data_IF_617806123116
#
_entry.id   IF_617806123116
#
_cell.length_a   1.000
_cell.length_b   1.000
_cell.length_c   1.000
_cell.angle_alpha   90.00
_cell.angle_beta   90.00
_cell.angle_gamma   90.00
#
_symmetry.space_group_name_H-M   'P 1'
#
loop_
_entity.id
_entity.type
_entity.pdbx_description
1 polymer ?
#
# COMPACT_ATOMS: atom_id res chain seq x y z
N UNK A 1 6.76 36.14 -13.59
CA UNK A 1 6.87 34.42 -14.31
C UNK A 1 6.65 33.45 -12.56
N UNK A 2 5.91 33.03 -12.20
CA UNK A 2 5.37 31.88 -11.07
C UNK A 2 6.50 30.88 -11.28
N UNK A 3 8.07 30.92 -10.87
CA UNK A 3 8.61 29.29 -11.36
C UNK A 3 8.01 28.57 -10.26
N UNK A 4 7.07 28.30 -10.98
CA UNK A 4 6.87 26.61 -10.28
C UNK A 4 7.95 25.85 -9.62
N UNK A 5 8.75 25.76 -8.77
CA UNK A 5 9.43 24.97 -7.96
C UNK A 5 8.66 23.85 -7.95
N UNK A 6 8.89 23.19 -8.41
CA UNK A 6 8.21 21.36 -8.05
C UNK A 6 8.92 20.85 -7.18
N UNK A 7 8.64 21.19 -6.14
CA UNK A 7 9.64 20.04 -4.95
C UNK A 7 8.93 18.78 -4.84
N UNK A 8 8.07 18.29 -5.79
CA UNK A 8 7.93 16.94 -5.75
C UNK A 8 8.88 15.97 -6.49
N UNK A 9 9.60 15.16 -5.66
CA UNK A 9 10.72 14.57 -5.67
C UNK A 9 10.14 12.84 -6.72
N UNK A 10 9.48 12.41 -6.93
CA UNK A 10 8.49 11.66 -7.17
C UNK A 10 7.61 11.94 -8.71
N UNK A 11 7.42 11.30 -9.37
CA UNK A 11 6.67 11.15 -10.37
C UNK A 11 5.27 11.22 -9.49
N UNK A 12 4.34 11.99 -10.11
CA UNK A 12 2.61 11.83 -9.39
C UNK A 12 2.02 10.47 -9.64
N UNK A 13 2.75 10.02 -10.52
CA UNK A 13 2.06 8.23 -10.94
C UNK A 13 2.55 7.13 -10.65
N UNK A 14 1.56 6.61 -9.67
CA UNK A 14 1.68 5.24 -9.29
C UNK A 14 1.01 4.47 -10.14
N UNK A 15 2.11 3.43 -10.37
CA UNK A 15 1.35 1.99 -11.07
C UNK A 15 1.47 1.72 -9.82
N UNK A 16 0.20 0.80 -9.43
CA UNK A 16 -0.10 -0.22 -8.60
C UNK A 16 -0.70 -0.96 -9.37
N UNK A 17 -0.73 -2.28 -9.77
CA UNK A 17 -1.04 -3.98 -9.90
C UNK A 17 -1.40 -4.65 -8.91
N UNK A 18 -2.66 -5.03 -8.68
CA UNK A 18 -3.16 -5.84 -7.31
C UNK A 18 -3.83 -6.89 -7.79
N UNK A 19 -4.33 -8.35 -7.06
CA UNK A 19 -5.06 -8.70 -7.06
C UNK A 19 -5.52 -9.79 -6.26
N UNK A 20 -6.88 -10.02 -6.28
CA UNK A 20 -7.53 -10.60 -4.56
C UNK A 20 -7.89 -12.08 -5.29
N UNK A 21 -7.48 -12.97 -4.46
CA UNK A 21 -8.58 -13.78 -4.79
C UNK A 21 -9.15 -14.52 -3.33
N UNK A 22 -10.31 -15.49 -3.02
CA UNK A 22 -11.02 -15.82 -1.92
C UNK A 22 -11.98 -17.11 -2.42
N UNK A 23 -12.32 -17.40 -1.35
CA UNK A 23 -12.70 -18.80 -0.90
C UNK A 23 -13.99 -18.97 -0.08
N UNK A 24 -15.08 -19.08 -0.33
CA UNK A 24 -16.34 -19.02 0.54
C UNK A 24 -16.30 -20.50 0.91
N UNK A 25 -16.83 -20.67 2.19
CA UNK A 25 -17.30 -22.09 2.96
C UNK A 25 -18.62 -21.91 4.18
N UNK A 26 -19.88 -22.05 3.58
CA UNK A 26 -21.00 -21.82 4.10
C UNK A 26 -20.78 -20.27 4.73
N UNK A 27 -20.85 -20.08 5.87
CA UNK A 27 -20.67 -18.88 7.19
C UNK A 27 -19.79 -18.18 6.70
N UNK A 28 -18.37 -18.90 6.25
CA UNK A 28 -16.93 -18.44 6.32
C UNK A 28 -16.68 -17.79 4.99
N UNK A 29 -15.80 -16.59 4.67
CA UNK A 29 -15.24 -16.62 3.73
C UNK A 29 -14.15 -15.97 3.90
N UNK A 30 -12.82 -16.37 3.30
CA UNK A 30 -11.75 -16.15 3.18
C UNK A 30 -11.26 -14.56 1.85
N UNK A 31 -10.32 -14.14 2.24
CA UNK A 31 -10.35 -13.61 1.07
C UNK A 31 -8.56 -12.60 1.41
N UNK A 32 -7.94 -12.80 -0.07
CA UNK A 32 -6.23 -13.13 0.26
C UNK A 32 -6.33 -12.06 -1.04
N UNK A 33 -5.45 -10.56 -0.81
CA UNK A 33 -5.10 -9.86 -1.27
C UNK A 33 -3.42 -9.37 -1.34
N UNK A 34 -3.33 -9.03 -2.59
CA UNK A 34 -1.27 -8.42 -2.75
C UNK A 34 -1.39 -7.26 -3.69
N UNK A 35 -1.11 -6.57 -3.49
CA UNK A 35 -0.67 -5.48 -3.84
C UNK A 35 0.92 -5.35 -4.57
N UNK A 36 1.00 -4.98 -5.43
CA UNK A 36 3.01 -4.64 -5.74
C UNK A 36 2.44 -2.97 -6.37
N UNK A 37 3.54 -1.51 -5.90
CA UNK A 37 3.08 -0.90 -6.20
C UNK A 37 4.70 -0.42 -6.53
N UNK A 38 4.86 0.69 -7.93
CA UNK A 38 6.36 1.51 -7.93
C UNK A 38 5.94 2.39 -8.25
N UNK A 39 7.02 3.45 -7.68
CA UNK A 39 7.03 5.16 -8.09
C UNK A 39 8.22 5.09 -8.48
N UNK A 40 8.68 5.67 -9.73
CA UNK A 40 10.03 6.33 -10.37
C UNK A 40 10.20 8.07 -10.23
N UNK A 41 11.48 8.44 -9.92
CA UNK A 41 12.08 9.72 -9.40
C UNK A 41 11.53 10.59 -10.65
N UNK A 42 10.99 11.74 -10.38
CA UNK A 42 10.79 12.61 -11.43
C UNK A 42 11.86 13.28 -11.45
N UNK A 43 11.50 12.81 -13.38
CA UNK A 43 12.91 13.50 -14.09
C UNK A 43 13.05 15.11 -14.65
N UNK A 44 11.61 15.89 -14.37
CA UNK A 44 11.56 16.98 -14.36
C UNK A 44 12.01 18.02 -13.09
N UNK A 45 12.78 17.47 -11.88
CA UNK A 45 13.21 18.16 -10.46
C UNK A 45 14.53 18.45 -11.32
N UNK A 46 14.21 19.75 -11.26
CA UNK A 46 15.11 21.52 -11.47
C UNK A 46 15.14 22.22 -11.08
N UNK A 47 16.29 22.41 -9.52
CA UNK A 47 16.23 23.25 -8.28
C UNK A 47 17.28 22.89 -7.11
N UNK A 48 17.95 24.12 -7.00
CA UNK A 48 18.69 23.89 -5.35
C UNK A 48 17.88 22.87 -4.37
N UNK A 49 16.95 22.36 -4.23
CA UNK A 49 16.58 21.49 -3.39
C UNK A 49 16.59 20.19 -3.47
N UNK A 50 17.13 19.49 -4.34
CA UNK A 50 17.89 18.33 -4.44
C UNK A 50 18.96 17.90 -3.56
N UNK A 51 18.21 17.07 -2.68
CA UNK A 51 19.03 16.97 -1.13
C UNK A 51 20.75 16.75 -1.51
N UNK A 52 21.41 16.98 -0.59
CA UNK A 52 23.00 17.32 -0.71
C UNK A 52 23.52 15.32 -0.77
N UNK A 53 22.46 14.44 -0.53
CA UNK A 53 22.77 13.09 -0.91
C UNK A 53 21.75 12.17 -1.82
N UNK A 54 21.01 13.22 -2.99
CA UNK A 54 20.57 12.56 -4.18
C UNK A 54 19.12 12.16 -3.88
N UNK A 55 18.52 11.72 -4.61
CA UNK A 55 16.93 10.86 -4.11
C UNK A 55 16.89 9.85 -4.93
N UNK A 56 16.38 8.85 -4.17
CA UNK A 56 16.13 7.44 -4.74
C UNK A 56 15.87 7.12 -6.06
N UNK A 57 16.04 6.21 -6.85
CA UNK A 57 15.50 6.18 -8.29
C UNK A 57 14.25 5.75 -8.48
N UNK A 58 13.79 5.00 -8.12
CA UNK A 58 12.50 4.21 -7.46
C UNK A 58 12.56 4.19 -6.62
N UNK A 59 10.80 4.05 -5.62
CA UNK A 59 10.44 3.49 -4.88
C UNK A 59 9.63 2.54 -5.13
N UNK A 60 9.69 1.36 -4.79
CA UNK A 60 8.83 0.21 -4.65
C UNK A 60 7.69 -0.55 -2.96
N UNK A 61 6.44 -0.29 -3.31
CA UNK A 61 5.61 -0.83 -2.04
C UNK A 61 5.40 -2.50 -2.56
N UNK A 62 5.28 -3.29 -1.77
CA UNK A 62 4.40 -4.63 -1.70
C UNK A 62 3.85 -5.05 -0.80
N UNK A 63 2.32 -4.86 -0.38
CA UNK A 63 1.54 -4.95 0.42
C UNK A 63 0.81 -6.14 0.28
N UNK A 64 0.23 -7.29 1.20
CA UNK A 64 -0.61 -8.17 1.70
C UNK A 64 -1.58 -8.21 2.54
N UNK A 65 -3.23 -8.59 1.81
CA UNK A 65 -3.55 -8.39 3.36
C UNK A 65 -4.86 -9.44 3.13
N UNK A 66 -5.09 -10.41 4.40
CA UNK A 66 -5.95 -11.29 4.68
C UNK A 66 -7.16 -10.78 5.40
N UNK A 67 -8.48 -11.75 4.46
CA UNK A 67 -9.59 -11.24 5.32
C UNK A 67 -10.46 -12.57 5.87
N UNK A 68 -11.17 -12.20 6.52
CA UNK A 68 -11.29 -13.39 7.27
C UNK A 68 -13.16 -12.93 7.78
N UNK A 69 -14.34 -13.12 7.30
CA UNK A 69 -15.62 -12.61 7.20
C UNK A 69 -16.58 -14.10 7.42
N UNK A 70 -17.50 -13.83 8.97
CA UNK A 70 -18.35 -14.32 9.03
C UNK A 70 -20.14 -13.85 8.71
N UNK A 71 -20.93 -14.87 7.66
CA UNK A 71 -21.81 -14.54 8.13
C UNK A 71 -22.55 -14.45 9.13
N UNK A 72 -23.65 -13.86 9.77
CA UNK A 72 -24.36 -14.23 11.10
C UNK A 72 -26.03 -14.63 10.61
N UNK A 73 -25.87 -15.74 11.39
CA UNK A 73 -26.74 -16.84 10.80
C UNK A 73 -28.52 -15.86 12.14
N UNK A 74 -29.38 -15.07 11.42
CA UNK A 74 -30.03 -14.84 12.48
C UNK A 74 -31.34 -15.30 11.39
N UNK A 75 -32.28 -15.93 11.88
CA UNK A 75 -33.75 -16.16 11.52
C UNK A 75 -34.78 -14.86 11.31
N UNK A 76 -36.06 -14.77 10.04
CA UNK A 76 -36.21 -14.00 10.16
C UNK A 76 -36.07 -12.74 9.36
N UNK A 77 -34.35 -12.86 8.87
CA UNK A 77 -34.61 -11.57 8.37
C UNK A 77 -34.29 -11.96 6.56
N UNK A 78 -34.19 -10.35 6.27
CA UNK A 78 -34.47 -10.84 4.40
C UNK A 78 -33.09 -10.59 3.81
N UNK A 79 -32.10 -9.95 4.72
CA UNK A 79 -30.10 -10.09 4.06
C UNK A 79 -29.71 -11.00 5.60
N UNK A 80 -28.77 -11.77 5.09
CA UNK A 80 -27.80 -11.95 6.13
C UNK A 80 -26.22 -10.53 6.38
N UNK A 81 -26.59 -10.26 7.42
CA UNK A 81 -25.26 -9.74 8.38
C UNK A 81 -24.12 -10.55 8.04
N UNK A 82 -23.49 -9.54 8.08
CA UNK A 82 -21.46 -10.33 8.67
C UNK A 82 -20.75 -9.36 9.29
N UNK A 83 -19.45 -10.22 9.98
CA UNK A 83 -18.50 -9.63 10.51
C UNK A 83 -17.09 -10.00 9.81
N UNK A 84 -16.27 -8.64 9.72
CA UNK A 84 -14.76 -9.59 9.48
C UNK A 84 -13.56 -8.77 9.89
N UNK A 85 -12.75 -9.49 10.08
CA UNK A 85 -11.55 -9.01 10.12
C UNK A 85 -10.26 -9.29 9.29
N UNK A 86 -9.39 -8.15 9.52
CA UNK A 86 -8.16 -8.54 8.30
C UNK A 86 -6.77 -8.13 9.41
N UNK A 87 -5.95 -8.77 8.60
CA UNK A 87 -4.23 -8.52 9.01
C UNK A 87 -3.86 -8.44 7.72
N UNK A 88 -2.72 -7.09 8.01
CA UNK A 88 -1.76 -6.90 6.07
C UNK A 88 -0.23 -6.96 6.35
N UNK A 89 0.50 -7.06 5.80
CA UNK A 89 1.89 -6.21 5.92
C UNK A 89 2.16 -5.65 4.82
N UNK A 90 2.54 -4.85 4.87
CA UNK A 90 3.37 -3.78 3.71
C UNK A 90 5.01 -4.10 3.75
N UNK A 91 5.59 -3.77 3.15
CA UNK A 91 7.19 -3.53 2.90
C UNK A 91 7.14 -3.07 1.63
N UNK A 92 8.12 -1.52 2.08
CA UNK A 92 8.54 -0.42 1.31
C UNK A 92 9.64 -0.29 1.03
N UNK A 93 10.47 -0.33 -0.06
CA UNK A 93 11.86 -0.06 -0.37
C UNK A 93 12.40 1.19 -0.82
N UNK A 94 12.92 1.76 -0.41
CA UNK A 94 13.27 3.02 -0.97
C UNK A 94 15.10 3.22 -0.97
N UNK A 95 15.67 2.76 -2.32
CA UNK A 95 16.85 2.94 -2.36
C UNK A 95 17.68 4.19 -2.46
N UNK A 96 17.83 4.86 -1.51
CA UNK A 96 18.47 6.14 -1.49
C UNK A 96 19.60 6.36 -2.79
N UNK A 97 19.89 7.31 -3.63
CA UNK A 97 21.25 7.31 -3.88
C UNK A 97 22.38 7.15 -3.42
N UNK A 98 22.51 8.14 -2.32
CA UNK A 98 23.55 8.13 -1.09
C UNK A 98 22.52 8.27 0.46
N UNK A 99 22.85 7.15 1.36
CA UNK A 99 22.67 7.01 2.29
C UNK A 99 23.36 8.24 3.40
N UNK A 100 22.20 9.17 4.14
CA UNK A 100 22.65 10.30 4.54
C UNK A 100 23.03 9.91 5.85
N UNK A 101 22.86 9.29 6.52
CA UNK A 101 22.72 8.07 7.89
C UNK A 101 22.57 6.68 7.94
N UNK A 102 22.88 5.94 8.58
CA UNK A 102 22.02 4.89 8.44
C UNK A 102 21.11 4.25 8.52
N UNK A 103 20.14 4.96 7.92
CA UNK A 103 18.70 5.26 7.91
C UNK A 103 18.27 3.52 7.29
N UNK A 104 17.53 2.96 7.63
CA UNK A 104 16.94 1.77 6.76
C UNK A 104 16.38 2.58 5.52
N UNK A 105 16.67 1.15 4.33
CA UNK A 105 16.96 1.70 3.07
C UNK A 105 15.15 1.00 2.88
N UNK A 106 14.85 0.06 4.02
CA UNK A 106 13.37 -0.11 3.52
C UNK A 106 12.77 -0.75 4.77
N UNK A 107 11.59 -0.59 5.12
CA UNK A 107 10.54 -1.48 6.20
C UNK A 107 9.16 -1.90 6.15
N UNK A 108 8.95 -2.82 7.26
CA UNK A 108 7.68 -3.37 7.26
C UNK A 108 6.92 -2.25 7.74
N UNK A 109 5.53 -2.80 7.36
CA UNK A 109 4.44 -2.16 8.30
C UNK A 109 3.45 -3.34 8.32
N UNK A 110 2.70 -3.08 9.63
CA UNK A 110 1.38 -4.26 10.04
C UNK A 110 -0.02 -3.59 9.64
N UNK A 111 -0.46 -4.14 9.38
CA UNK A 111 -1.99 -3.33 9.29
C UNK A 111 -3.15 -4.22 9.74
N UNK A 112 -4.11 -4.03 10.46
CA UNK A 112 -5.35 -4.59 11.17
C UNK A 112 -6.84 -3.82 10.87
N UNK A 113 -7.53 -4.78 10.39
CA UNK A 113 -9.01 -3.96 9.89
C UNK A 113 -10.17 -5.00 10.83
N UNK A 114 -11.34 -4.05 10.50
CA UNK A 114 -12.55 -5.00 11.28
C UNK A 114 -13.46 -4.14 9.98
N UNK A 115 -14.87 -5.05 9.62
CA UNK A 115 -15.69 -5.04 8.48
C UNK A 115 -16.95 -5.35 9.50
N UNK A 116 -17.83 -4.85 8.95
CA UNK A 116 -19.37 -5.61 9.62
C UNK A 116 -20.71 -4.68 8.66
N UNK A 117 -21.63 -5.18 7.86
CA UNK A 117 -22.65 -4.91 7.29
C UNK A 117 -23.57 -5.83 7.23
#
# INVERSE_FOLDING_TARGET
ADTTDTTDLYTASFIAGGGAFGYKMDDIRVDVEGIYSQLNQNTTVTGTSVPAGGIAKNLTAISGLVNVYYDIAIEDMPITPYVGVGVGAAYVSNPLAKKANDDKASGFGVAYQAKAG
#
